data_IF_620375812754
#
_entry.id   IF_620375812754
#
_cell.length_a   1.000
_cell.length_b   1.000
_cell.length_c   1.000
_cell.angle_alpha   90.00
_cell.angle_beta   90.00
_cell.angle_gamma   90.00
#
_symmetry.space_group_name_H-M   'P 1'
#
loop_
_entity.id
_entity.type
_entity.pdbx_description
1 polymer ?
#
# COMPACT_ATOMS: atom_id res chain seq x y z
N UNK A 1 -19.66 -11.70 42.62
CA UNK A 1 -20.72 -10.75 42.69
C UNK A 1 -19.78 -9.49 42.50
N UNK A 2 -18.50 -9.47 42.94
CA UNK A 2 -17.79 -8.03 42.80
C UNK A 2 -17.62 -7.46 41.06
N UNK A 3 -17.86 -8.44 40.49
CA UNK A 3 -16.55 -8.00 39.15
C UNK A 3 -18.16 -7.11 38.09
N UNK A 4 -18.97 -7.87 38.22
CA UNK A 4 -20.35 -7.59 37.49
C UNK A 4 -20.89 -6.11 37.40
N UNK A 5 -20.80 -5.41 39.39
CA UNK A 5 -20.88 -3.78 39.02
C UNK A 5 -20.11 -2.99 39.05
N UNK A 6 -18.77 -3.47 37.97
CA UNK A 6 -17.87 -2.50 37.40
C UNK A 6 -18.47 -2.33 35.97
N UNK A 7 -18.42 -3.37 35.37
CA UNK A 7 -19.04 -3.51 34.14
C UNK A 7 -20.51 -2.56 33.85
N UNK A 8 -21.43 -2.62 34.89
CA UNK A 8 -22.69 -1.73 34.35
C UNK A 8 -21.84 -0.05 34.54
N UNK A 9 -21.78 -0.02 35.09
CA UNK A 9 -20.83 1.30 35.49
C UNK A 9 -20.03 1.48 34.20
N UNK A 10 -19.49 0.87 33.32
CA UNK A 10 -18.76 1.20 32.67
C UNK A 10 -19.46 1.67 31.00
N UNK A 11 -20.22 0.60 30.76
CA UNK A 11 -21.26 0.47 29.89
C UNK A 11 -22.21 1.73 29.70
N UNK A 12 -22.08 2.67 30.68
CA UNK A 12 -22.92 4.06 30.45
C UNK A 12 -21.64 5.06 30.57
N UNK A 13 -20.86 4.89 30.67
CA UNK A 13 -19.33 5.89 30.20
C UNK A 13 -18.89 5.50 28.75
N UNK A 14 -19.18 4.63 28.83
CA UNK A 14 -19.14 4.22 27.33
C UNK A 14 -19.91 4.35 26.25
N UNK A 15 -21.41 4.52 26.33
CA UNK A 15 -22.33 4.88 25.90
C UNK A 15 -22.53 6.41 25.65
N UNK A 16 -21.46 7.34 26.66
CA UNK A 16 -21.84 8.65 26.08
C UNK A 16 -20.68 9.18 25.78
N UNK A 17 -19.55 8.24 26.42
CA UNK A 17 -18.17 8.73 25.31
C UNK A 17 -18.61 8.56 23.73
N UNK A 18 -19.25 7.51 23.78
CA UNK A 18 -19.08 6.92 22.27
C UNK A 18 -20.31 7.79 21.08
N UNK A 19 -20.87 8.92 22.01
CA UNK A 19 -22.13 9.52 21.39
C UNK A 19 -21.14 10.90 21.33
N UNK A 20 -20.63 10.93 22.25
CA UNK A 20 -19.33 12.29 22.07
C UNK A 20 -18.55 12.40 21.15
N UNK A 21 -17.54 11.14 20.74
CA UNK A 21 -16.71 10.46 19.61
C UNK A 21 -17.32 10.53 18.63
N UNK A 22 -18.21 9.76 18.37
CA UNK A 22 -18.96 9.51 17.38
C UNK A 22 -19.84 11.32 16.60
N UNK A 23 -20.25 12.40 17.34
CA UNK A 23 -20.44 13.39 16.49
C UNK A 23 -18.72 14.55 16.84
N UNK A 24 -18.27 13.90 17.62
CA UNK A 24 -17.20 14.20 17.66
C UNK A 24 -16.31 14.18 16.00
N UNK A 25 -15.98 12.58 15.52
CA UNK A 25 -15.93 12.19 14.63
C UNK A 25 -16.93 12.36 12.89
N UNK A 26 -18.00 12.07 13.16
CA UNK A 26 -19.12 12.78 12.35
C UNK A 26 -19.21 14.04 12.30
N UNK A 27 -18.56 15.16 12.75
CA UNK A 27 -17.85 16.35 12.58
C UNK A 27 -16.67 16.54 12.28
N UNK A 28 -15.63 15.40 12.46
CA UNK A 28 -14.46 15.93 11.66
C UNK A 28 -14.71 15.16 10.55
N UNK A 29 -15.52 14.44 9.89
CA UNK A 29 -15.38 13.28 9.04
C UNK A 29 -16.94 14.76 8.14
N UNK A 30 -17.74 14.95 8.14
CA UNK A 30 -18.62 15.57 7.44
C UNK A 30 -17.83 17.06 7.26
N UNK A 31 -17.26 17.88 8.50
CA UNK A 31 -16.06 18.91 7.68
C UNK A 31 -15.28 19.04 7.53
N UNK A 32 -14.49 17.81 7.06
CA UNK A 32 -13.18 17.21 5.82
C UNK A 32 -13.91 17.81 4.75
N UNK A 33 -14.53 18.80 4.65
CA UNK A 33 -14.27 19.11 2.86
C UNK A 33 -12.97 19.15 2.56
N UNK A 34 -12.47 17.88 2.41
CA UNK A 34 -11.39 17.42 1.53
C UNK A 34 -10.69 18.69 0.40
N UNK A 35 -11.38 19.34 -0.41
CA UNK A 35 -11.11 20.40 -1.00
C UNK A 35 -9.93 21.23 -0.49
N UNK A 36 -10.33 21.80 0.81
CA UNK A 36 -9.93 23.44 1.43
C UNK A 36 -9.40 23.15 2.56
N UNK A 37 -8.69 22.09 2.68
CA UNK A 37 -7.74 22.05 4.22
C UNK A 37 -6.76 21.07 3.70
N UNK A 38 -6.13 20.84 2.43
CA UNK A 38 -4.48 20.49 2.14
C UNK A 38 -4.04 21.59 1.77
N UNK A 39 -2.73 22.08 3.03
CA UNK A 39 -2.10 23.09 2.25
C UNK A 39 -1.42 23.16 1.28
N UNK A 40 -2.29 24.59 0.18
CA UNK A 40 -1.54 24.46 -1.25
C UNK A 40 0.05 24.80 -1.05
N UNK A 41 1.11 23.77 -0.91
CA UNK A 41 2.49 24.16 -0.53
C UNK A 41 3.38 22.64 -1.32
N UNK A 42 2.80 21.65 -1.74
CA UNK A 42 3.45 20.57 -1.79
C UNK A 42 2.86 19.92 -3.39
N UNK A 43 1.78 20.48 -3.91
CA UNK A 43 1.41 19.48 -5.38
C UNK A 43 0.64 20.59 -6.04
N UNK A 44 0.50 21.52 -5.72
CA UNK A 44 -0.37 23.10 -6.38
C UNK A 44 0.68 24.06 -7.23
N UNK A 45 0.88 23.10 -8.31
CA UNK A 45 0.71 24.29 -9.16
C UNK A 45 1.04 23.63 -10.64
N UNK A 46 0.55 22.15 -11.34
CA UNK A 46 0.27 21.67 -11.99
C UNK A 46 -0.83 22.10 -12.80
N UNK A 47 -0.66 22.77 -14.34
CA UNK A 47 -2.19 23.06 -14.63
C UNK A 47 -2.38 21.25 -15.72
N UNK A 48 -3.28 21.05 -14.99
CA UNK A 48 -4.01 19.51 -15.51
C UNK A 48 -4.45 19.86 -16.86
N UNK A 49 -5.03 20.70 -17.38
CA UNK A 49 -5.63 21.52 -18.23
C UNK A 49 -4.16 21.40 -19.57
N UNK A 50 -3.05 21.90 -19.09
CA UNK A 50 -1.81 22.18 -19.67
C UNK A 50 -1.48 20.89 -20.19
N UNK A 51 -1.32 20.22 -19.75
CA UNK A 51 -0.82 18.62 -19.28
C UNK A 51 -1.96 17.77 -20.42
N UNK A 52 -3.26 17.83 -19.98
CA UNK A 52 -4.02 17.27 -20.79
C UNK A 52 -3.88 17.88 -22.29
N UNK A 53 -3.67 18.98 -22.36
CA UNK A 53 -3.08 19.82 -23.96
C UNK A 53 -2.11 19.36 -24.51
N UNK A 54 -0.73 19.10 -23.93
CA UNK A 54 0.37 18.53 -23.97
C UNK A 54 0.07 16.77 -24.18
N UNK A 55 -0.93 16.00 -23.68
CA UNK A 55 -0.85 14.41 -23.98
C UNK A 55 -2.07 14.49 -24.92
N UNK A 56 -2.75 15.34 -25.38
CA UNK A 56 -3.59 14.89 -26.52
C UNK A 56 -4.91 13.82 -26.25
N UNK A 57 -5.05 13.10 -27.30
CA UNK A 57 -6.00 11.96 -26.86
C UNK A 57 -5.83 10.92 -25.92
N UNK A 58 -4.76 10.93 -25.55
CA UNK A 58 -4.29 9.63 -24.47
C UNK A 58 -4.53 10.28 -23.23
N UNK A 59 -4.49 11.27 -22.73
CA UNK A 59 -4.72 11.38 -21.63
C UNK A 59 -6.38 12.00 -20.94
N UNK A 60 -6.62 11.44 -20.18
CA UNK A 60 -8.03 11.61 -19.73
C UNK A 60 -8.15 11.81 -18.13
N UNK A 61 -9.24 12.69 -17.63
CA UNK A 61 -8.88 13.08 -16.61
C UNK A 61 -9.73 12.37 -16.01
N UNK A 62 -9.52 11.42 -14.51
CA UNK A 62 -10.23 10.62 -14.04
C UNK A 62 -10.38 11.10 -12.29
N UNK A 63 -11.53 11.33 -11.73
CA UNK A 63 -11.41 11.95 -10.12
C UNK A 63 -9.93 13.05 -10.67
N UNK A 64 -10.07 13.63 -10.79
CA UNK A 64 -8.75 15.13 -11.18
C UNK A 64 -7.42 14.19 -11.05
N UNK A 65 -7.28 12.93 -11.78
CA UNK A 65 -6.29 12.58 -11.64
C UNK A 65 -6.04 12.48 -13.67
N UNK A 66 -4.73 12.31 -13.38
CA UNK A 66 -4.44 11.95 -15.42
C UNK A 66 -4.29 10.42 -15.07
N UNK A 67 -5.34 9.88 -16.07
CA UNK A 67 -5.31 8.71 -16.49
C UNK A 67 -4.84 8.66 -17.87
N UNK A 68 -3.71 7.72 -18.05
CA UNK A 68 -3.20 7.74 -19.78
C UNK A 68 -3.92 6.73 -20.54
N UNK A 69 -4.54 6.76 -21.40
CA UNK A 69 -4.82 5.98 -22.16
C UNK A 69 -3.87 5.49 -23.03
N UNK A 70 -3.17 4.58 -23.06
CA UNK A 70 -2.14 4.29 -24.39
C UNK A 70 -0.73 4.08 -23.33
N UNK A 71 -0.64 2.81 -23.07
CA UNK A 71 0.42 2.42 -22.44
C UNK A 71 2.16 2.41 -23.14
N UNK A 72 1.44 2.67 -24.35
CA UNK A 72 3.12 2.28 -25.42
C UNK A 72 3.71 3.73 -25.73
N UNK A 73 3.31 4.61 -25.23
CA UNK A 73 4.16 6.20 -25.41
C UNK A 73 4.91 6.54 -24.12
N UNK A 74 5.14 5.54 -23.14
CA UNK A 74 5.96 5.93 -21.91
C UNK A 74 7.51 6.36 -22.42
N UNK A 75 7.69 5.46 -23.13
CA UNK A 75 9.43 5.71 -23.73
C UNK A 75 9.24 6.61 -24.27
N UNK A 76 8.24 7.40 -25.80
CA UNK A 76 8.04 8.30 -26.36
C UNK A 76 7.90 9.86 -25.23
N UNK A 77 7.68 9.60 -24.18
CA UNK A 77 8.00 10.81 -23.32
C UNK A 77 8.78 10.97 -22.57
N UNK A 78 10.07 10.33 -22.14
CA UNK A 78 11.20 10.46 -21.32
C UNK A 78 12.23 11.33 -21.77
N UNK A 79 12.55 12.30 -21.00
CA UNK A 79 13.48 13.48 -21.72
C UNK A 79 12.76 14.42 -22.07
N UNK A 80 11.76 14.41 -22.41
CA UNK A 80 11.15 16.12 -22.57
C UNK A 80 10.51 16.89 -21.75
N UNK A 81 10.64 17.94 -22.03
CA UNK A 81 10.14 19.02 -20.96
C UNK A 81 8.71 19.74 -21.09
N UNK A 82 7.75 19.97 -19.65
CA UNK A 82 6.54 19.85 -20.06
C UNK A 82 6.59 21.82 -19.38
N UNK A 83 5.94 22.64 -19.64
CA UNK A 83 5.85 23.73 -19.51
C UNK A 83 4.59 23.92 -18.79
N UNK A 84 4.05 24.65 -17.69
CA UNK A 84 3.00 25.04 -17.23
C UNK A 84 2.76 26.04 -17.49
N UNK A 85 0.90 26.31 -17.21
CA UNK A 85 0.63 27.91 -17.87
C UNK A 85 1.44 28.94 -17.57
N UNK A 86 2.28 29.49 -16.59
CA UNK A 86 3.19 30.29 -16.49
C UNK A 86 4.57 30.30 -17.13
N UNK A 87 4.57 29.27 -18.14
CA UNK A 87 5.90 28.63 -18.56
C UNK A 87 6.97 28.07 -18.16
N UNK A 88 6.99 27.48 -16.55
CA UNK A 88 7.72 26.86 -15.51
C UNK A 88 8.19 25.58 -16.16
N UNK A 89 9.06 25.55 -16.35
CA UNK A 89 10.01 23.69 -17.53
C UNK A 89 9.82 22.86 -16.16
N UNK A 90 9.23 21.56 -16.47
CA UNK A 90 9.14 20.26 -15.46
C UNK A 90 10.21 19.15 -16.17
N UNK A 91 10.84 18.46 -16.32
CA UNK A 91 11.13 17.31 -17.06
C UNK A 91 10.13 16.06 -17.08
N UNK A 92 9.50 15.65 -18.09
CA UNK A 92 8.87 14.32 -18.06
C UNK A 92 8.85 13.84 -16.86
N UNK A 93 9.96 12.98 -16.23
CA UNK A 93 10.03 12.67 -15.08
C UNK A 93 8.65 12.83 -13.64
N UNK A 94 8.84 14.33 -13.44
CA UNK A 94 8.15 15.01 -12.50
C UNK A 94 6.51 14.57 -12.90
N UNK A 95 6.21 14.49 -13.96
CA UNK A 95 5.34 13.75 -14.40
C UNK A 95 4.60 12.36 -13.44
N UNK A 96 5.43 11.62 -13.55
CA UNK A 96 5.37 10.17 -13.30
C UNK A 96 4.48 9.68 -11.61
N UNK A 97 4.63 10.93 -10.83
CA UNK A 97 4.28 11.17 -9.59
C UNK A 97 2.53 11.13 -9.42
N UNK A 98 1.73 11.70 -10.88
CA UNK A 98 0.99 11.98 -11.27
C UNK A 98 -0.02 10.87 -11.98
N UNK A 99 0.82 10.30 -12.46
CA UNK A 99 -0.16 9.23 -13.56
C UNK A 99 -0.49 8.13 -12.63
N UNK A 100 -1.24 7.26 -13.57
CA UNK A 100 -1.68 5.88 -12.94
C UNK A 100 -1.00 5.20 -13.86
N UNK A 101 -0.69 3.77 -12.87
CA UNK A 101 -0.09 2.37 -12.94
C UNK A 101 -0.92 1.54 -13.47
N UNK A 102 -0.92 0.57 -14.57
CA UNK A 102 -1.93 -0.67 -14.50
C UNK A 102 -0.80 -1.47 -13.80
N UNK A 103 -1.59 -2.91 -13.04
CA UNK A 103 -0.66 -3.63 -12.64
C UNK A 103 0.34 -4.45 -14.19
N UNK A 104 -0.47 -4.72 -14.99
CA UNK A 104 0.31 -4.93 -16.19
C UNK A 104 1.45 -4.58 -16.84
N UNK A 105 1.21 -3.38 -16.86
CA UNK A 105 2.49 -2.21 -17.09
C UNK A 105 3.68 -2.27 -15.94
N UNK A 106 3.24 -2.18 -14.63
CA UNK A 106 4.27 -2.27 -13.59
C UNK A 106 4.92 -3.56 -13.91
N UNK A 107 4.25 -4.99 -14.05
CA UNK A 107 4.84 -6.05 -14.09
C UNK A 107 5.53 -6.10 -15.46
N UNK A 108 5.29 -5.81 -16.63
CA UNK A 108 6.73 -5.97 -17.73
C UNK A 108 7.60 -4.76 -17.75
N UNK A 109 7.27 -3.94 -16.24
CA UNK A 109 8.18 -2.60 -16.97
C UNK A 109 8.91 -2.29 -15.33
N UNK A 110 9.43 -3.53 -14.48
CA UNK A 110 10.19 -3.44 -13.26
C UNK A 110 11.16 -3.59 -13.25
N UNK A 111 12.23 -2.49 -13.48
CA UNK A 111 13.38 -2.82 -13.37
C UNK A 111 13.95 -1.34 -12.91
N UNK A 112 15.85 -1.39 -12.40
CA UNK A 112 16.34 -0.13 -12.09
C UNK A 112 16.27 0.57 -13.03
N UNK A 113 16.34 0.85 -14.25
CA UNK A 113 16.74 1.44 -15.38
C UNK A 113 15.05 2.04 -16.02
N UNK A 114 13.87 1.70 -15.30
CA UNK A 114 13.23 2.14 -16.46
C UNK A 114 12.54 3.81 -15.49
N UNK A 115 12.52 4.39 -16.83
CA UNK A 115 12.60 5.96 -16.40
C UNK A 115 11.28 6.30 -15.69
N UNK A 116 10.30 5.67 -15.36
CA UNK A 116 8.77 5.38 -14.66
C UNK A 116 9.45 5.50 -12.96
N UNK A 117 10.46 4.88 -13.37
CA UNK A 117 11.33 4.60 -11.74
C UNK A 117 11.49 5.51 -11.21
N UNK A 118 12.56 5.87 -12.43
CA UNK A 118 13.57 7.15 -12.40
C UNK A 118 13.02 8.19 -11.55
N UNK A 119 11.86 8.58 -12.50
CA UNK A 119 11.45 9.73 -12.27
C UNK A 119 10.41 9.83 -10.72
N UNK A 120 9.85 8.59 -10.42
CA UNK A 120 9.25 8.48 -9.00
C UNK A 120 10.25 8.75 -7.77
N UNK A 121 11.47 7.91 -8.37
CA UNK A 121 12.55 8.24 -7.37
C UNK A 121 13.12 9.49 -6.81
N UNK A 122 12.83 10.55 -7.65
CA UNK A 122 13.16 12.17 -7.45
C UNK A 122 12.29 12.56 -6.65
N UNK A 123 11.32 11.94 -6.85
CA UNK A 123 9.82 12.54 -5.58
C UNK A 123 10.01 12.40 -3.85
N UNK A 124 11.33 11.32 -3.66
CA UNK A 124 11.04 10.16 -2.68
C UNK A 124 11.55 11.31 -1.25
N UNK A 125 12.44 12.09 -1.39
CA UNK A 125 13.18 13.08 -1.02
C UNK A 125 11.98 14.12 -0.47
N UNK A 126 11.30 14.62 -1.49
CA UNK A 126 10.25 16.34 -1.29
C UNK A 126 9.15 15.20 -0.41
N UNK A 127 8.48 14.23 -0.86
CA UNK A 127 7.29 13.63 -0.19
C UNK A 127 7.91 13.16 1.06
N UNK A 128 9.27 12.97 1.57
CA UNK A 128 9.81 12.13 2.89
C UNK A 128 9.41 13.75 4.06
N UNK A 129 10.04 14.99 3.27
CA UNK A 129 10.39 16.37 3.84
C UNK A 129 8.56 16.88 4.09
N UNK A 130 8.15 16.41 3.24
CA UNK A 130 6.79 17.13 3.17
C UNK A 130 5.90 16.58 4.41
N UNK A 131 5.72 14.87 4.65
CA UNK A 131 5.43 14.54 5.48
C UNK A 131 6.12 14.68 6.95
N UNK A 132 7.16 14.98 7.48
CA UNK A 132 7.76 15.56 8.64
C UNK A 132 7.67 16.86 8.93
N UNK A 133 6.77 18.04 8.11
CA UNK A 133 6.50 19.15 7.86
C UNK A 133 4.54 18.91 8.33
N UNK A 134 4.51 18.27 8.19
CA UNK A 134 2.87 17.99 8.60
C UNK A 134 2.69 17.13 9.08
N UNK A 135 3.58 16.11 9.66
CA UNK A 135 3.97 15.68 11.15
C UNK A 135 3.90 16.82 12.20
N UNK A 136 4.35 17.61 12.02
CA UNK A 136 4.85 19.01 12.95
C UNK A 136 3.83 19.43 13.20
N UNK A 137 3.10 19.93 12.21
CA UNK A 137 2.08 20.81 12.07
C UNK A 137 0.58 19.55 12.63
N UNK A 138 0.11 18.69 12.34
CA UNK A 138 -0.62 17.99 12.19
C UNK A 138 -1.12 16.87 12.99
N UNK A 139 -0.08 16.57 13.85
CA UNK A 139 0.30 15.32 14.41
C UNK A 139 0.58 13.98 13.59
N UNK A 140 1.55 12.63 13.91
CA UNK A 140 1.98 11.67 12.99
C UNK A 140 0.42 11.02 12.81
N UNK A 141 -0.54 10.22 13.33
CA UNK A 141 -1.63 9.97 13.18
C UNK A 141 -2.45 10.39 11.96
N UNK A 142 -2.84 11.67 12.26
CA UNK A 142 -3.69 12.55 10.82
C UNK A 142 -2.51 12.30 9.87
N UNK A 143 -1.56 12.78 9.73
CA UNK A 143 -0.65 12.80 8.49
C UNK A 143 -0.94 11.64 8.19
N UNK A 144 -0.78 10.36 8.33
CA UNK A 144 -0.39 8.93 7.76
C UNK A 144 -1.98 8.59 7.51
N UNK A 145 -2.81 9.08 8.03
CA UNK A 145 -4.46 8.45 7.44
C UNK A 145 -4.23 9.47 6.02
N UNK A 146 -3.93 10.77 6.15
CA UNK A 146 -4.31 11.54 4.85
C UNK A 146 -3.51 11.18 4.33
N UNK A 147 -2.35 10.98 4.27
CA UNK A 147 -1.13 9.85 2.84
C UNK A 147 -1.78 9.04 2.34
N UNK A 148 -2.56 7.91 3.14
CA UNK A 148 -2.22 6.77 2.90
C UNK A 148 -3.71 6.09 2.57
N UNK A 149 -4.70 6.58 3.02
CA UNK A 149 -6.56 6.25 3.17
C UNK A 149 -6.66 6.08 1.52
N UNK A 150 -6.20 6.63 0.69
CA UNK A 150 -6.84 6.62 -0.70
C UNK A 150 -5.92 6.10 -1.65
N UNK A 151 -4.64 5.94 -0.93
CA UNK A 151 -3.42 5.08 -2.04
C UNK A 151 -3.98 3.51 -1.80
N UNK A 152 -4.45 3.21 -0.26
CA UNK A 152 -4.51 1.41 0.05
C UNK A 152 -5.99 1.34 -0.50
N UNK A 153 -7.03 2.70 -0.16
CA UNK A 153 -7.85 1.80 -1.26
C UNK A 153 -7.74 1.91 -2.73
N UNK A 154 -7.07 2.50 -3.49
CA UNK A 154 -6.33 1.67 -4.93
C UNK A 154 -5.84 0.79 -4.90
N UNK A 155 -4.80 0.43 -3.95
CA UNK A 155 -4.07 -0.49 -3.85
C UNK A 155 -5.01 -1.77 -3.53
N UNK A 156 -6.37 -1.79 -2.69
CA UNK A 156 -7.58 -2.85 -2.69
C UNK A 156 -7.97 -2.74 -4.06
N UNK A 157 -8.41 -1.42 -4.74
CA UNK A 157 -9.00 -1.26 -6.34
C UNK A 157 -8.29 -2.60 -7.21
N UNK A 158 -7.03 -1.93 -7.06
CA UNK A 158 -6.10 -2.95 -8.02
C UNK A 158 -5.93 -4.31 -7.90
N UNK A 159 -6.27 -4.70 -6.92
CA UNK A 159 -6.16 -6.64 -7.11
C UNK A 159 -7.36 -7.18 -6.65
N UNK A 160 -8.47 -6.45 -6.04
CA UNK A 160 -9.92 -6.64 -6.14
C UNK A 160 -11.11 -6.28 -7.67
N UNK A 161 -10.35 -5.07 -7.86
CA UNK A 161 -11.66 -4.26 -9.04
C UNK A 161 -10.59 -4.06 -10.94
N UNK A 162 -9.90 -4.51 -10.49
CA UNK A 162 -8.72 -4.16 -11.57
C UNK A 162 -8.46 -2.71 -12.05
N UNK A 163 -8.69 -1.83 -10.75
CA UNK A 163 -7.73 -0.58 -10.97
C UNK A 163 -6.22 -0.20 -10.93
N UNK A 164 -6.52 0.81 -10.51
CA UNK A 164 -4.99 1.25 -10.77
C UNK A 164 -4.10 2.03 -9.86
N UNK A 165 -2.70 2.23 -9.70
CA UNK A 165 -2.06 2.50 -8.76
C UNK A 165 -1.37 4.29 -9.27
N UNK A 166 -1.68 5.24 -8.30
CA UNK A 166 -1.48 6.58 -8.58
C UNK A 166 0.38 6.58 -8.66
N UNK A 167 1.33 7.36 -9.06
CA UNK A 167 2.65 7.49 -9.00
C UNK A 167 3.04 7.72 -7.67
N UNK A 168 2.46 8.41 -6.92
CA UNK A 168 2.43 8.93 -5.55
C UNK A 168 1.93 7.75 -4.58
N UNK A 169 1.26 6.89 -4.97
CA UNK A 169 0.83 5.57 -4.07
C UNK A 169 2.17 4.89 -3.76
N UNK A 170 3.07 4.63 -5.10
CA UNK A 170 4.30 4.14 -4.72
C UNK A 170 5.17 4.59 -3.30
N UNK A 171 5.40 5.75 -3.27
CA UNK A 171 6.00 6.63 -2.08
C UNK A 171 5.05 6.45 -0.91
N UNK A 172 3.76 7.03 -0.92
CA UNK A 172 2.73 6.86 0.49
C UNK A 172 2.59 5.77 0.79
N UNK A 173 2.71 4.60 0.34
CA UNK A 173 2.36 3.33 0.78
C UNK A 173 3.36 2.84 1.61
N UNK A 174 4.71 2.96 1.28
CA UNK A 174 5.90 2.56 2.15
C UNK A 174 5.90 3.47 3.17
N UNK A 175 5.74 4.77 2.85
CA UNK A 175 6.12 5.63 4.10
C UNK A 175 4.79 5.50 5.37
N UNK A 176 3.56 4.96 4.92
CA UNK A 176 2.49 4.34 6.00
C UNK A 176 2.75 3.06 6.43
N UNK A 177 2.97 1.91 5.79
CA UNK A 177 3.34 0.39 6.37
C UNK A 177 5.02 0.82 7.33
N UNK A 178 5.79 2.21 7.02
CA UNK A 178 7.08 2.37 7.90
C UNK A 178 6.16 2.95 9.26
N UNK A 179 5.42 3.53 9.48
CA UNK A 179 4.60 4.04 10.53
C UNK A 179 3.62 3.60 11.09
N UNK A 180 3.05 2.50 10.58
CA UNK A 180 1.59 2.33 10.84
C UNK A 180 1.44 0.53 10.23
N UNK A 181 1.91 -0.35 10.84
CA UNK A 181 2.14 -2.06 10.54
C UNK A 181 0.98 -2.12 9.94
N UNK A 182 -0.27 -1.82 10.70
CA UNK A 182 -1.80 -2.10 10.07
C UNK A 182 -1.96 -2.06 8.53
N UNK A 183 -1.37 -0.77 8.04
CA UNK A 183 -1.37 -0.74 6.44
C UNK A 183 -0.74 -1.73 5.51
N UNK A 184 0.32 -2.23 6.44
CA UNK A 184 1.00 -3.33 5.48
C UNK A 184 -0.20 -4.74 6.02
N UNK A 185 -0.65 -5.08 6.95
CA UNK A 185 -1.43 -5.89 7.42
C UNK A 185 -2.95 -6.38 6.18
N UNK A 186 -3.03 -4.95 5.81
CA UNK A 186 -4.42 -4.52 5.15
C UNK A 186 -3.79 -4.69 3.27
N UNK A 187 -3.16 -4.53 2.84
CA UNK A 187 -2.79 -4.86 2.05
C UNK A 187 -2.30 -6.06 1.77
N UNK A 188 -1.74 -6.92 2.80
CA UNK A 188 -1.76 -8.65 2.56
C UNK A 188 -2.84 -9.27 2.56
N UNK A 189 -4.14 -8.73 3.30
CA UNK A 189 -5.48 -9.40 3.60
C UNK A 189 -5.84 -9.12 2.14
N UNK A 190 -5.70 -7.64 1.13
CA UNK A 190 -6.17 -7.97 0.09
C UNK A 190 -5.95 -9.08 -0.75
N UNK A 191 -4.49 -9.58 -0.80
CA UNK A 191 -3.83 -10.67 -1.74
C UNK A 191 -4.55 -12.12 -1.48
N UNK A 192 -4.71 -11.93 -0.21
CA UNK A 192 -4.98 -13.38 1.20
C UNK A 192 -6.88 -13.69 0.54
N UNK A 193 -7.08 -12.59 0.65
CA UNK A 193 -8.67 -13.57 0.80
C UNK A 193 -9.20 -12.36 -0.63
N UNK A 194 -9.10 -13.37 -1.38
CA UNK A 194 -9.38 -12.60 -3.02
C UNK A 194 -10.95 -12.93 -3.00
N UNK A 195 -11.73 -13.43 -2.42
CA UNK A 195 -12.93 -13.68 -2.52
C UNK A 195 -13.94 -12.70 -2.20
N UNK A 196 -12.94 -11.57 -1.12
CA UNK A 196 -13.62 -10.78 -0.16
C UNK A 196 -14.64 -11.38 0.74
N UNK A 197 -14.37 -12.52 1.35
CA UNK A 197 -14.95 -13.61 2.47
C UNK A 197 -15.32 -12.67 3.97
N UNK A 198 -14.08 -12.22 4.17
CA UNK A 198 -13.63 -11.33 5.17
C UNK A 198 -13.66 -9.71 5.15
N UNK A 199 -13.36 -9.42 4.18
CA UNK A 199 -12.86 -7.82 4.28
C UNK A 199 -13.59 -7.22 3.28
N UNK A 200 -14.09 -6.19 3.06
CA UNK A 200 -14.57 -5.33 1.79
C UNK A 200 -13.54 -4.33 1.54
N UNK A 201 -13.40 -3.29 1.20
CA UNK A 201 -12.28 -2.20 0.96
C UNK A 201 -12.48 -1.33 2.42
N UNK A 202 -13.73 -0.78 2.68
CA UNK A 202 -14.29 0.25 3.75
C UNK A 202 -13.74 -0.56 5.11
N UNK A 203 -14.13 -1.64 5.34
CA UNK A 203 -13.55 -2.61 6.81
C UNK A 203 -11.81 -2.97 6.40
N UNK A 204 -11.04 -2.51 5.41
CA UNK A 204 -9.87 -2.84 5.54
C UNK A 204 -9.22 -1.25 5.77
N UNK A 205 -9.28 -0.15 5.12
CA UNK A 205 -9.44 0.66 5.26
C UNK A 205 -9.52 1.30 7.07
N UNK A 206 -10.77 0.99 7.56
CA UNK A 206 -11.37 1.03 9.37
C UNK A 206 -9.92 0.00 9.53
N UNK A 207 -9.74 -1.36 9.16
CA UNK A 207 -8.73 -1.92 9.93
C UNK A 207 -7.48 -1.19 9.93
N UNK A 208 -7.04 -0.88 8.95
CA UNK A 208 -6.10 0.38 8.76
C UNK A 208 -5.55 1.31 9.81
N UNK A 209 -6.67 1.88 9.63
CA UNK A 209 -6.42 3.39 10.18
C UNK A 209 -7.10 3.65 11.42
N UNK A 210 -8.25 2.96 11.86
CA UNK A 210 -9.51 2.79 13.31
C UNK A 210 -8.79 1.52 13.82
N UNK A 211 -7.92 1.34 14.16
CA UNK A 211 -8.02 -0.24 14.55
C UNK A 211 -8.58 -0.56 16.23
N UNK A 212 -8.57 0.33 16.68
CA UNK A 212 -9.48 0.44 18.44
C UNK A 212 -10.13 -0.11 18.88
N UNK A 213 -10.66 -1.71 18.01
CA UNK A 213 -11.42 -2.75 18.76
C UNK A 213 -10.50 -4.47 18.87
N UNK A 214 -10.82 -4.79 19.99
CA UNK A 214 -10.08 -6.05 20.20
C UNK A 214 -10.81 -7.31 18.90
N UNK A 215 -12.27 -6.86 18.45
CA UNK A 215 -12.79 -7.61 17.50
C UNK A 215 -12.12 -7.86 16.05
N UNK A 216 -11.51 -6.24 15.89
CA UNK A 216 -10.67 -5.95 14.42
C UNK A 216 -9.36 -7.47 14.39
N UNK A 217 -8.60 -7.00 15.37
CA UNK A 217 -7.55 -8.01 15.83
C UNK A 217 -7.86 -9.67 15.86
N UNK A 218 -8.90 -10.00 16.47
CA UNK A 218 -9.02 -11.17 16.39
C UNK A 218 -9.50 -11.70 14.97
N UNK A 219 -10.56 -10.82 14.14
CA UNK A 219 -10.72 -11.09 12.91
C UNK A 219 -9.92 -11.82 12.17
N UNK A 220 -8.08 -10.22 11.71
CA UNK A 220 -7.22 -10.69 11.35
C UNK A 220 -7.12 -12.25 11.43
N UNK A 221 -6.41 -12.20 12.77
CA UNK A 221 -6.14 -13.36 13.46
C UNK A 221 -6.86 -14.86 12.58
N UNK A 222 -8.28 -15.45 12.50
CA UNK A 222 -9.15 -15.97 12.25
C UNK A 222 -8.86 -15.63 10.90
N UNK A 223 -9.57 -14.82 9.78
CA UNK A 223 -9.00 -14.83 8.64
C UNK A 223 -7.47 -15.52 8.06
N UNK A 224 -6.32 -14.96 9.13
CA UNK A 224 -5.17 -15.77 8.61
C UNK A 224 -5.40 -17.08 8.71
N UNK A 225 -5.83 -17.62 9.88
CA UNK A 225 -5.45 -19.08 10.56
C UNK A 225 -6.51 -19.81 9.29
N UNK A 226 -7.32 -19.21 8.80
CA UNK A 226 -8.54 -19.95 7.91
C UNK A 226 -7.74 -19.92 6.47
N UNK A 227 -7.45 -18.78 6.24
CA UNK A 227 -6.58 -19.18 4.30
C UNK A 227 -5.15 -19.94 5.17
N UNK A 228 -4.59 -19.88 5.93
CA UNK A 228 -3.48 -20.76 6.19
C UNK A 228 -3.85 -22.59 6.26
N UNK A 229 -4.89 -22.61 7.07
CA UNK A 229 -5.55 -24.29 6.92
C UNK A 229 -6.56 -24.57 5.29
N UNK A 230 -6.35 -23.94 4.62
CA UNK A 230 -7.00 -23.93 3.16
C UNK A 230 -7.14 -25.48 2.54
N UNK A 231 -7.52 -26.23 2.31
CA UNK A 231 -7.01 -27.43 1.35
C UNK A 231 -7.84 -27.40 0.30
N UNK A 232 -9.25 -26.84 0.49
CA UNK A 232 -10.42 -27.08 -0.96
C UNK A 232 -9.65 -26.39 -2.03
N UNK A 233 -9.45 -25.31 -2.27
CA UNK A 233 -9.14 -24.68 -3.28
C UNK A 233 -7.51 -23.84 -3.24
N UNK A 234 -6.64 -23.91 -4.62
CA UNK A 234 -5.62 -23.55 -5.02
C UNK A 234 -5.97 -21.95 -5.03
N UNK A 235 -4.93 -21.17 -4.31
CA UNK A 235 -5.15 -19.56 -4.40
C UNK A 235 -4.99 -18.98 -5.51
N UNK A 236 -4.82 -17.43 -5.54
CA UNK A 236 -4.85 -17.11 -6.81
C UNK A 236 -2.90 -16.64 -7.10
N UNK A 237 -2.56 -17.44 -7.12
CA UNK A 237 -1.20 -17.55 -7.57
C UNK A 237 -0.50 -16.39 -8.40
N UNK A 238 -1.39 -15.70 -9.23
CA UNK A 238 -1.27 -14.54 -10.56
C UNK A 238 -1.82 -13.28 -9.70
N UNK A 239 -2.40 -13.25 -8.79
CA UNK A 239 -2.45 -12.25 -7.85
C UNK A 239 -1.07 -11.87 -7.03
N UNK A 240 -0.81 -12.89 -6.60
CA UNK A 240 0.36 -12.60 -5.47
C UNK A 240 1.73 -12.70 -6.58
N UNK A 241 1.82 -12.90 -7.78
CA UNK A 241 2.90 -12.69 -8.28
C UNK A 241 3.24 -11.00 -9.13
N UNK A 242 2.06 -10.64 -9.20
CA UNK A 242 1.37 -9.06 -9.85
C UNK A 242 1.75 -8.38 -8.70
N UNK A 243 1.17 -8.87 -7.22
CA UNK A 243 1.70 -8.19 -5.86
C UNK A 243 3.09 -7.76 -6.07
N UNK A 244 3.64 -9.03 -5.78
CA UNK A 244 5.27 -8.49 -5.84
C UNK A 244 5.58 -8.09 -6.57
N UNK A 245 5.02 -8.09 -8.48
CA UNK A 245 5.83 -7.09 -9.12
C UNK A 245 5.78 -5.35 -8.83
N UNK A 246 4.77 -4.86 -7.97
CA UNK A 246 4.60 -4.25 -7.60
C UNK A 246 5.25 -3.74 -6.50
N UNK A 247 5.02 -4.49 -5.19
CA UNK A 247 6.01 -4.39 -4.07
C UNK A 247 7.98 -3.87 -4.54
N UNK A 248 8.22 -4.85 -5.60
CA UNK A 248 9.44 -4.66 -6.27
C UNK A 248 9.86 -3.75 -6.71
N UNK A 249 8.71 -2.88 -7.26
CA UNK A 249 8.55 -1.39 -7.61
C UNK A 249 8.77 -0.55 -6.97
N UNK A 250 7.69 -0.71 -6.03
CA UNK A 250 8.00 0.50 -4.57
C UNK A 250 9.58 0.12 -4.01
N UNK A 251 9.97 -0.96 -3.66
CA UNK A 251 11.63 -1.32 -3.05
C UNK A 251 12.29 -0.34 -4.04
N UNK A 252 12.57 -0.19 -5.29
CA UNK A 252 12.89 0.22 -6.38
C UNK A 252 13.18 2.17 -6.24
N UNK A 253 11.63 2.54 -6.03
CA UNK A 253 10.84 3.70 -6.25
C UNK A 253 11.80 4.49 -4.42
N UNK A 254 11.60 3.47 -3.79
CA UNK A 254 12.06 4.04 -2.54
C UNK A 254 13.65 3.60 -1.94
N UNK A 255 14.32 2.98 -2.79
CA UNK A 255 15.55 2.48 -2.11
C UNK A 255 16.68 3.76 -1.56
N UNK A 256 16.28 5.05 -1.97
CA UNK A 256 16.95 6.30 -1.50
C UNK A 256 16.84 6.53 0.06
N UNK A 257 15.67 5.83 0.68
CA UNK A 257 15.87 5.97 2.08
C UNK A 257 15.39 4.71 2.70
N UNK A 258 16.18 3.47 3.19
CA UNK A 258 16.25 2.57 3.23
C UNK A 258 15.29 2.11 4.30
N UNK A 259 15.06 2.80 5.16
CA UNK A 259 13.67 2.26 6.36
C UNK A 259 12.36 2.24 5.67
N UNK A 260 12.39 2.81 4.67
CA UNK A 260 10.79 2.38 4.17
C UNK A 260 10.53 0.90 3.09
N UNK A 261 11.76 0.70 2.69
CA UNK A 261 11.75 -0.73 2.90
C UNK A 261 11.70 -1.85 3.09
N UNK A 262 11.93 -1.71 3.78
CA UNK A 262 11.84 -2.71 5.46
C UNK A 262 10.70 -3.41 5.55
N UNK A 263 9.45 -2.65 5.39
CA UNK A 263 7.90 -3.37 5.27
C UNK A 263 7.80 -3.93 3.61
N UNK A 264 7.96 -3.44 2.97
CA UNK A 264 8.10 -3.81 1.73
C UNK A 264 8.58 -4.85 1.31
N UNK A 265 10.34 -5.20 1.95
CA UNK A 265 10.80 -6.48 1.96
C UNK A 265 10.03 -7.53 3.07
N UNK A 266 9.81 -7.08 4.16
CA UNK A 266 8.85 -8.35 4.67
C UNK A 266 7.77 -8.66 3.96
N UNK A 267 6.93 -7.52 3.66
CA UNK A 267 5.49 -8.19 3.14
C UNK A 267 6.04 -9.46 1.70
N UNK A 268 7.20 -8.54 0.62
CA UNK A 268 7.77 -9.53 -0.56
C UNK A 268 7.94 -10.96 -0.04
N UNK A 269 8.82 -11.29 1.03
CA UNK A 269 9.41 -12.55 1.57
C UNK A 269 7.74 -13.00 2.12
N UNK A 270 6.91 -12.75 2.95
CA UNK A 270 5.55 -13.45 3.02
C UNK A 270 4.60 -13.63 2.35
N UNK A 271 4.54 -13.15 1.08
CA UNK A 271 3.86 -13.27 -0.30
C UNK A 271 4.73 -14.40 -0.81
N UNK A 272 5.76 -13.91 -1.08
CA UNK A 272 6.55 -15.23 -1.42
C UNK A 272 7.01 -16.55 -0.97
N UNK A 273 6.84 -16.55 0.30
CA UNK A 273 6.63 -18.07 1.33
C UNK A 273 5.44 -18.62 1.31
N UNK A 274 4.15 -17.57 1.33
CA UNK A 274 2.84 -17.96 1.15
C UNK A 274 2.34 -18.80 -0.52
N UNK A 275 3.33 -18.28 -1.18
CA UNK A 275 2.59 -18.62 -2.30
C UNK A 275 3.65 -19.35 -3.34
N UNK A 276 4.77 -20.11 -2.74
CA UNK A 276 5.95 -20.57 -3.07
C UNK A 276 6.88 -20.03 -4.50
N UNK A 277 6.77 -18.49 -4.04
CA UNK A 277 7.50 -17.70 -5.91
C UNK A 277 8.45 -17.53 -5.46
N UNK A 278 9.57 -18.36 -4.52
CA UNK A 278 10.82 -18.11 -4.31
C UNK A 278 11.35 -17.17 -3.69
N UNK A 279 12.85 -16.67 -3.52
CA UNK A 279 13.24 -15.70 -2.66
C UNK A 279 13.43 -15.12 -1.60
N UNK A 280 12.63 -15.88 -1.03
CA UNK A 280 11.82 -15.61 0.49
C UNK A 280 13.42 -15.63 1.15
N UNK A 281 14.04 -15.94 1.50
CA UNK A 281 15.60 -15.80 2.48
C UNK A 281 16.06 -14.71 1.80
N UNK A 282 16.16 -13.91 0.28
CA UNK A 282 16.50 -12.76 0.16
C UNK A 282 15.83 -11.45 0.36
N UNK A 283 14.59 -11.71 0.75
CA UNK A 283 13.91 -10.69 0.89
C UNK A 283 13.87 -10.48 2.30
N UNK A 284 13.83 -11.67 3.28
CA UNK A 284 14.05 -11.27 4.34
C UNK A 284 15.09 -11.02 4.87
N UNK A 285 16.40 -11.71 4.65
CA UNK A 285 18.07 -11.09 4.51
C UNK A 285 17.95 -9.30 4.79
N UNK A 286 17.21 -9.16 3.29
CA UNK A 286 17.10 -7.72 3.28
C UNK A 286 16.43 -6.53 4.06
N UNK A 287 15.35 -7.40 4.42
CA UNK A 287 14.72 -6.84 5.89
C UNK A 287 15.30 -6.60 6.88
N UNK A 288 16.16 -7.84 7.46
CA UNK A 288 16.55 -7.64 8.53
C UNK A 288 17.84 -6.96 8.72
N UNK A 289 18.62 -6.82 7.33
CA UNK A 289 19.48 -6.00 7.35
C UNK A 289 19.88 -4.67 7.80
N UNK A 290 18.52 -4.10 7.36
CA UNK A 290 17.85 -2.78 7.88
C UNK A 290 17.34 -2.73 9.58
N UNK A 291 16.66 -3.65 9.53
CA UNK A 291 15.53 -3.55 10.46
C UNK A 291 15.70 -5.09 11.24
N UNK A 292 16.96 -5.02 12.08
CA UNK A 292 16.68 -6.43 12.51
C UNK A 292 15.82 -6.70 13.86
N UNK A 293 14.87 -6.01 13.83
CA UNK A 293 14.01 -6.22 14.81
C UNK A 293 12.32 -6.24 14.01
N UNK A 294 12.47 -6.42 12.54
CA UNK A 294 11.13 -6.51 11.47
C UNK A 294 10.53 -7.73 11.77
N UNK A 295 9.20 -7.99 12.41
CA UNK A 295 8.55 -9.02 12.57
C UNK A 295 8.23 -10.19 12.12
N UNK A 296 7.54 -9.40 10.62
CA UNK A 296 7.11 -10.31 9.76
C UNK A 296 8.39 -11.26 8.93
N UNK A 297 9.64 -10.44 9.00
CA UNK A 297 10.68 -11.18 8.26
C UNK A 297 10.81 -11.97 9.45
N UNK A 298 11.52 -11.65 10.61
CA UNK A 298 12.05 -13.12 11.33
C UNK A 298 10.96 -13.68 11.24
N UNK A 299 9.58 -14.19 11.16
CA UNK A 299 8.39 -14.72 11.72
C UNK A 299 8.34 -15.77 10.03
N UNK A 300 8.74 -14.89 8.69
CA UNK A 300 8.83 -15.77 7.66
C UNK A 300 10.05 -16.52 7.49
N UNK A 301 11.25 -15.86 7.87
CA UNK A 301 12.62 -16.59 7.75
C UNK A 301 12.35 -18.31 8.93
N UNK A 302 12.06 -18.17 10.14
CA UNK A 302 11.52 -19.25 10.98
C UNK A 302 10.52 -20.29 10.37
N UNK A 303 9.19 -19.78 9.55
CA UNK A 303 9.14 -20.85 8.88
C UNK A 303 9.55 -21.22 7.58
N UNK A 304 10.01 -20.89 6.75
CA UNK A 304 11.14 -20.54 5.90
C UNK A 304 12.07 -22.01 6.09
N UNK A 305 12.53 -21.77 7.04
CA UNK A 305 13.33 -22.52 8.17
C UNK A 305 13.10 -24.05 8.32
N UNK A 306 12.33 -23.82 9.27
CA UNK A 306 10.94 -25.26 9.66
C UNK A 306 10.20 -25.63 8.40
N UNK A 307 10.54 -25.30 7.33
CA UNK A 307 9.39 -26.23 6.42
C UNK A 307 8.19 -25.72 6.96
N UNK A 308 7.47 -24.68 7.40
CA UNK A 308 6.42 -24.32 7.54
C UNK A 308 5.82 -23.87 6.27
N UNK A 309 4.29 -24.28 5.70
CA UNK A 309 3.55 -24.08 4.66
C UNK A 309 2.44 -24.02 4.56
N UNK A 310 1.47 -23.35 3.97
CA UNK A 310 0.42 -23.18 4.06
C UNK A 310 -0.24 -24.09 3.62
N UNK A 311 -1.20 -25.26 4.02
CA UNK A 311 -2.03 -26.42 3.88
C UNK A 311 -2.75 -26.57 2.32
N UNK A 312 -2.72 -25.50 1.26
CA UNK A 312 -2.92 -25.60 0.19
C UNK A 312 -2.13 -26.44 -0.73
N UNK A 313 -0.65 -25.94 -0.29
CA UNK A 313 0.50 -26.46 -0.86
C UNK A 313 0.41 -28.13 -0.99
N UNK A 314 0.16 -28.74 -0.16
CA UNK A 314 -0.24 -30.38 -0.22
C UNK A 314 -0.80 -31.01 -1.41
N UNK A 315 -1.74 -30.00 -1.69
CA UNK A 315 -2.65 -30.62 -2.38
C UNK A 315 -2.36 -29.94 -4.03
N UNK A 316 -2.06 -28.90 -3.92
CA UNK A 316 -1.89 -27.94 -5.42
C UNK A 316 -0.54 -27.46 -5.63
N UNK A 317 0.93 -27.40 -4.83
CA UNK A 317 1.91 -27.21 -4.88
C UNK A 317 2.62 -28.41 -5.62
N UNK A 318 3.58 -27.69 -6.71
CA UNK A 318 3.85 -29.14 -7.55
C UNK A 318 5.33 -29.14 -6.90
N UNK A 319 5.50 -30.69 -6.17
CA UNK A 319 6.44 -30.84 -5.28
C UNK A 319 8.09 -30.12 -6.02
N UNK A 320 8.76 -29.58 -4.99
CA UNK A 320 10.19 -29.31 -5.39
C UNK A 320 11.03 -30.57 -5.31
N UNK A 321 11.32 -30.52 -6.33
CA UNK A 321 12.44 -32.03 -6.65
C UNK A 321 13.73 -31.45 -6.00
N UNK A 322 13.35 -31.36 -4.63
CA UNK A 322 14.32 -31.07 -3.78
C UNK A 322 15.14 -32.58 -2.90
N UNK A 323 16.47 -32.53 -3.64
CA UNK A 323 16.98 -34.06 -3.06
C UNK A 323 17.04 -33.88 -1.75
N UNK A 324 16.38 -34.85 -0.80
CA UNK A 324 17.02 -35.47 0.30
C UNK A 324 18.36 -35.68 0.42
N UNK A 325 18.67 -34.50 1.07
CA UNK A 325 20.14 -34.80 1.91
C UNK A 325 19.97 -35.53 3.23
#
# INVERSE_FOLDING_TARGET
>A
MHLEKLASSSYLLDATYKHVYREEIDMAIANVDVKDQVPHKCVDDFDIQGLMKIYGESAHSFNGCLDFVGLEDFNGFAGKEISDIKGKIYPSKECCYFMTFPKEYIGLHCSRHEQWIEGLQYWVPVAADGFLEHVTEYGKQCTINNLAITALGRWYNMFSNDGNLLGSDFIALPMAMLHNINVRDAMLITILDENQEWYDEKTLVDFAFCPHTPEISRNLRHCLEAKFAQTTKKPDVSRAVHACKVLQAMALVTHSIPELTVQIYALLAYISWWFHLGDVQHYTHRALSIDPDCSMAKIVLGADEHHLEPAWCECYATPQNRKRE
#
